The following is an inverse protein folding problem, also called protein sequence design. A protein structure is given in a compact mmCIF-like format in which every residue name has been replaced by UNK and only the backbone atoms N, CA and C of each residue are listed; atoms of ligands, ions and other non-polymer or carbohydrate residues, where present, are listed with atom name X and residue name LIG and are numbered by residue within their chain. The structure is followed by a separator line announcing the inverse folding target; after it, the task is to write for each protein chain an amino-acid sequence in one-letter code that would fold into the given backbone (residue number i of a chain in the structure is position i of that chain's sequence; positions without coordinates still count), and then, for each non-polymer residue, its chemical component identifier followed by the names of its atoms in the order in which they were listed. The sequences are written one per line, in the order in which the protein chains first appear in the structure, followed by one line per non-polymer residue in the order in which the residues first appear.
data_IF_024784480008
#
_entry.id   IF_024784480008
#
_cell.length_a   1.000
_cell.length_b   1.000
_cell.length_c   1.000
_cell.angle_alpha   90.00
_cell.angle_beta   90.00
_cell.angle_gamma   90.00
#
_symmetry.space_group_name_H-M   'P 1'
#
loop_
_entity.id
_entity.type
_entity.pdbx_description
1 polymer ?
#
# COMPACT_ATOMS: atom_id res chain seq x y z
N UNK A 1 -14.16 25.76 5.75
CA UNK A 1 -14.71 24.12 5.43
C UNK A 1 -14.27 24.03 4.28
N UNK A 2 -15.64 24.05 3.79
CA UNK A 2 -15.31 24.06 2.26
C UNK A 2 -14.48 25.12 1.44
N UNK A 3 -14.05 25.66 1.69
CA UNK A 3 -12.98 26.60 1.58
C UNK A 3 -11.60 26.20 1.21
N UNK A 4 -11.60 25.20 2.39
CA UNK A 4 -10.45 24.78 2.62
C UNK A 4 -10.00 23.43 1.36
N UNK A 5 -11.16 22.75 1.41
CA UNK A 5 -11.41 21.59 0.78
C UNK A 5 -11.07 21.81 -0.71
N UNK A 6 -11.97 22.86 -1.22
CA UNK A 6 -11.90 23.67 -2.90
C UNK A 6 -10.34 24.03 -2.63
N UNK A 7 -9.51 24.49 -1.85
CA UNK A 7 -8.32 25.24 -2.04
C UNK A 7 -7.64 23.77 -2.43
N UNK A 8 -6.98 22.97 -1.50
CA UNK A 8 -6.36 21.58 -1.84
C UNK A 8 -7.36 20.91 -3.21
N UNK A 9 -8.39 20.60 -2.97
CA UNK A 9 -8.93 19.95 -4.23
C UNK A 9 -10.23 20.43 -4.99
N UNK A 10 -9.60 21.45 -5.79
CA UNK A 10 -10.62 22.19 -6.53
C UNK A 10 -11.44 21.44 -7.71
N UNK A 11 -12.82 21.10 -6.83
CA UNK A 11 -13.80 20.40 -7.53
C UNK A 11 -14.85 21.59 -8.11
N UNK A 12 -15.89 21.41 -9.07
CA UNK A 12 -16.75 22.44 -9.88
C UNK A 12 -18.01 22.41 -8.70
N UNK A 13 -18.29 20.55 -8.73
CA UNK A 13 -19.61 20.43 -7.34
C UNK A 13 -19.71 21.63 -6.45
N UNK A 14 -18.18 21.80 -5.78
CA UNK A 14 -18.03 22.54 -4.69
C UNK A 14 -18.77 23.81 -4.88
N UNK A 15 -19.00 24.55 -5.66
CA UNK A 15 -19.92 25.71 -6.21
C UNK A 15 -21.05 25.22 -6.17
N UNK A 16 -21.76 24.03 -5.92
CA UNK A 16 -23.23 23.96 -5.96
C UNK A 16 -23.52 23.21 -4.50
N UNK A 17 -22.61 23.38 -3.35
CA UNK A 17 -22.65 23.04 -2.09
C UNK A 17 -23.64 24.15 -1.65
N UNK A 18 -24.91 24.17 -0.91
CA UNK A 18 -25.52 24.51 0.13
C UNK A 18 -25.20 25.44 1.06
N UNK A 19 -24.59 26.47 1.31
CA UNK A 19 -23.70 27.26 2.15
C UNK A 19 -24.96 28.54 2.90
N UNK A 20 -24.57 28.88 4.77
CA UNK A 20 -25.55 30.37 4.98
C UNK A 20 -25.45 31.31 4.00
N UNK A 21 -25.19 31.44 2.77
CA UNK A 21 -24.36 32.68 1.84
C UNK A 21 -25.16 32.43 0.50
N UNK A 22 -25.48 31.20 0.24
CA UNK A 22 -25.97 30.60 -0.97
C UNK A 22 -27.53 31.82 -1.12
N UNK A 23 -27.45 32.09 -2.28
CA UNK A 23 -29.38 32.86 -2.88
C UNK A 23 -30.52 31.88 -2.67
N UNK A 24 -31.39 31.90 -3.57
CA UNK A 24 -32.64 31.53 -3.89
C UNK A 24 -31.67 30.55 -4.99
N UNK A 25 -32.22 29.22 -5.17
CA UNK A 25 -32.22 28.57 -6.15
C UNK A 25 -32.75 28.67 -7.74
N UNK A 26 -31.72 28.84 -8.41
CA UNK A 26 -32.47 29.27 -9.58
C UNK A 26 -33.23 27.80 -10.73
N UNK A 27 -33.97 28.02 -10.84
CA UNK A 27 -34.46 27.17 -11.58
C UNK A 27 -33.66 26.02 -12.82
N UNK A 28 -33.45 24.47 -12.79
CA UNK A 28 -32.17 23.84 -12.85
C UNK A 28 -30.63 24.15 -12.08
N UNK A 29 -31.08 24.36 -11.20
CA UNK A 29 -29.36 24.55 -10.24
C UNK A 29 -29.33 23.18 -9.15
N UNK A 30 -28.74 22.31 -9.85
CA UNK A 30 -28.46 20.91 -8.52
C UNK A 30 -27.83 21.66 -7.27
N UNK A 31 -28.09 21.44 -6.49
CA UNK A 31 -27.80 21.56 -5.08
C UNK A 31 -27.56 20.90 -3.97
N UNK A 32 -26.07 20.67 -3.79
CA UNK A 32 -25.55 19.72 -2.66
C UNK A 32 -25.51 20.23 -0.89
N UNK A 33 -25.64 19.14 -0.12
CA UNK A 33 -25.42 19.29 1.19
C UNK A 33 -24.24 18.57 1.30
N UNK A 34 -23.41 19.31 2.07
CA UNK A 34 -22.34 18.78 2.74
C UNK A 34 -22.49 17.73 3.84
N UNK A 35 -22.66 16.67 3.96
CA UNK A 35 -22.81 15.95 5.17
C UNK A 35 -21.40 15.09 5.58
N UNK A 36 -20.87 15.35 7.18
CA UNK A 36 -20.12 15.13 7.42
C UNK A 36 -20.29 13.78 8.29
N UNK A 37 -19.63 12.73 8.13
CA UNK A 37 -19.79 11.42 8.84
C UNK A 37 -18.72 11.52 10.02
N UNK A 38 -19.42 11.31 10.99
CA UNK A 38 -18.68 11.06 12.15
C UNK A 38 -17.88 10.03 12.31
N UNK A 39 -16.98 9.70 12.48
CA UNK A 39 -16.37 8.01 12.65
C UNK A 39 -16.17 7.69 14.44
N UNK A 40 -17.65 7.02 14.46
CA UNK A 40 -17.42 6.02 15.74
C UNK A 40 -17.13 5.09 16.15
N UNK A 41 -16.83 4.31 15.50
CA UNK A 41 -16.02 3.21 15.61
C UNK A 41 -14.80 2.49 14.17
N UNK A 42 -14.02 1.65 14.23
CA UNK A 42 -13.13 1.35 12.94
C UNK A 42 -12.41 0.15 13.38
N UNK A 43 -12.75 -0.60 12.72
CA UNK A 43 -12.31 -2.38 12.13
C UNK A 43 -11.52 -2.39 11.16
N UNK A 44 -10.78 -2.57 11.07
CA UNK A 44 -9.76 -3.20 9.89
C UNK A 44 -9.80 -4.29 9.95
N UNK A 45 -9.88 -4.99 8.48
CA UNK A 45 -9.51 -6.44 7.80
C UNK A 45 -8.58 -6.65 7.06
N UNK A 46 -7.74 -7.82 7.90
CA UNK A 46 -6.80 -8.50 6.58
C UNK A 46 -6.87 -10.06 6.47
N UNK A 47 -5.63 -10.79 6.12
CA UNK A 47 -5.50 -11.61 5.87
C UNK A 47 -5.59 -12.57 7.05
N UNK A 48 -5.45 -11.85 8.59
CA UNK A 48 -5.05 -12.56 9.65
C UNK A 48 -6.49 -12.16 10.64
N UNK A 49 -7.70 -11.13 10.27
CA UNK A 49 -8.73 -11.60 10.62
C UNK A 49 -9.56 -10.20 10.41
N UNK A 50 -9.87 -9.76 11.44
CA UNK A 50 -10.81 -8.53 11.84
C UNK A 50 -10.31 -7.95 13.35
N UNK A 51 -9.84 -6.89 13.45
CA UNK A 51 -9.31 -5.88 14.82
C UNK A 51 -10.41 -4.99 14.95
N UNK A 52 -10.45 -4.28 15.97
CA UNK A 52 -10.95 -2.90 16.31
C UNK A 52 -9.99 -2.11 16.34
N UNK A 53 -9.54 -0.55 15.84
CA UNK A 53 -8.88 0.30 16.00
C UNK A 53 -9.10 1.47 16.98
N UNK A 54 -8.29 2.44 17.32
CA UNK A 54 -8.92 3.65 17.94
C UNK A 54 -9.26 4.70 16.87
N UNK A 55 -10.25 5.56 16.74
CA UNK A 55 -10.68 6.71 15.71
C UNK A 55 -9.17 7.50 15.99
N UNK A 56 -8.96 7.79 17.68
CA UNK A 56 -7.74 8.59 17.32
C UNK A 56 -6.43 8.17 16.30
N UNK A 57 -5.94 6.91 16.54
CA UNK A 57 -4.70 5.65 15.64
C UNK A 57 -5.15 5.94 14.35
N UNK A 58 -6.64 5.76 13.76
CA UNK A 58 -6.91 5.81 12.66
C UNK A 58 -6.53 7.68 12.01
N UNK A 59 -7.26 8.47 12.66
CA UNK A 59 -7.17 9.80 12.27
C UNK A 59 -5.10 10.10 12.66
N UNK A 60 -4.81 9.77 12.75
CA UNK A 60 -3.25 10.06 13.05
C UNK A 60 -2.08 9.77 12.64
N UNK A 61 -2.93 8.55 11.58
CA UNK A 61 -2.38 7.13 10.62
C UNK A 61 -1.47 8.13 9.12
N UNK A 62 -0.85 8.05 9.19
CA UNK A 62 -0.52 8.59 7.73
C UNK A 62 -1.03 7.18 6.69
N UNK A 63 -1.43 7.61 5.31
CA UNK A 63 -1.26 6.95 4.20
C UNK A 63 0.06 6.28 3.80
N UNK A 64 -0.25 4.95 3.48
CA UNK A 64 0.94 4.25 2.50
C UNK A 64 2.00 4.53 1.29
N UNK A 65 3.28 5.68 1.32
CA UNK A 65 3.51 6.15 0.66
C UNK A 65 3.73 5.45 -0.90
N UNK A 66 2.64 4.49 -1.18
CA UNK A 66 2.44 3.73 -2.37
C UNK A 66 1.21 3.63 -2.73
N UNK A 67 0.53 4.28 -1.88
CA UNK A 67 -0.96 3.57 -2.09
C UNK A 67 -1.79 3.90 -3.12
N UNK A 68 -1.08 5.55 -3.75
CA UNK A 68 -1.71 6.04 -5.10
C UNK A 68 -0.94 5.17 -6.22
N UNK A 69 -0.21 4.40 -6.14
CA UNK A 69 0.77 3.65 -7.22
C UNK A 69 0.69 2.37 -7.24
N UNK A 70 0.61 1.65 -6.32
CA UNK A 70 0.55 0.47 -6.11
C UNK A 70 0.05 -0.43 -7.26
N UNK A 71 -0.90 -0.41 -7.71
CA UNK A 71 -1.71 -1.04 -8.66
C UNK A 71 -1.21 -0.77 -9.90
N UNK A 72 -0.74 0.45 -10.50
CA UNK A 72 0.59 0.33 -11.35
C UNK A 72 2.10 -0.56 -11.01
N UNK A 73 2.35 -0.49 -9.89
CA UNK A 73 3.45 -1.13 -9.53
C UNK A 73 3.26 -2.70 -9.66
N UNK A 74 1.98 -3.05 -9.21
CA UNK A 74 1.87 -4.61 -9.40
C UNK A 74 1.34 -5.14 -10.64
N UNK A 75 1.26 -4.38 -11.44
CA UNK A 75 0.91 -4.51 -13.18
C UNK A 75 2.06 -4.82 -13.38
N UNK A 76 2.98 -3.94 -13.22
CA UNK A 76 4.38 -3.60 -13.61
C UNK A 76 5.42 -5.17 -13.57
N UNK A 77 5.19 -5.83 -12.00
CA UNK A 77 5.92 -6.40 -11.57
C UNK A 77 5.36 -7.47 -12.31
N UNK A 78 4.09 -7.74 -12.36
CA UNK A 78 3.62 -9.26 -13.33
C UNK A 78 3.76 -8.98 -14.62
N UNK A 79 3.52 -8.20 -15.17
CA UNK A 79 3.83 -8.52 -16.80
C UNK A 79 4.86 -7.89 -17.41
N UNK A 80 6.39 -7.14 -16.60
CA UNK A 80 7.13 -6.59 -16.88
C UNK A 80 8.11 -7.30 -16.17
N UNK A 81 7.83 -7.64 -15.19
CA UNK A 81 9.21 -8.18 -14.29
C UNK A 81 9.23 -9.78 -13.67
N UNK A 82 8.23 -10.58 -14.39
CA UNK A 82 8.05 -11.87 -14.32
C UNK A 82 9.72 -12.68 -13.81
N UNK A 83 10.65 -12.42 -14.06
CA UNK A 83 11.51 -12.31 -13.46
C UNK A 83 11.92 -12.31 -12.20
N UNK A 84 11.83 -11.03 -11.85
CA UNK A 84 11.95 -10.77 -10.56
C UNK A 84 10.91 -11.66 -9.13
N UNK A 85 9.89 -11.58 -9.86
CA UNK A 85 8.68 -12.43 -9.38
C UNK A 85 8.69 -14.05 -9.20
N UNK A 86 9.33 -14.41 -10.20
CA UNK A 86 9.89 -15.87 -10.23
C UNK A 86 11.43 -16.02 -8.70
N UNK A 87 12.13 -14.89 -8.87
CA UNK A 87 13.19 -14.69 -7.62
C UNK A 87 12.78 -14.64 -6.33
N UNK A 88 11.68 -13.77 -5.98
CA UNK A 88 10.97 -13.51 -4.81
C UNK A 88 10.62 -14.90 -4.44
N UNK A 89 9.96 -15.62 -5.38
CA UNK A 89 8.74 -16.41 -5.20
C UNK A 89 10.14 -17.83 -4.67
N UNK A 90 11.19 -17.96 -5.38
CA UNK A 90 12.19 -19.39 -5.40
C UNK A 90 12.89 -19.42 -3.85
N UNK A 91 12.32 -17.72 -2.76
CA UNK A 91 12.47 -18.12 -1.38
C UNK A 91 11.61 -18.54 -0.71
N UNK A 92 10.42 -18.44 -1.11
CA UNK A 92 9.71 -19.25 -0.74
C UNK A 92 9.43 -20.79 0.06
N UNK A 93 8.88 -21.55 0.83
CA UNK A 93 9.37 -23.24 1.02
C UNK A 93 8.48 -23.84 0.22
N UNK A 94 9.42 -24.77 -0.09
CA UNK A 94 9.10 -25.70 -1.31
C UNK A 94 7.21 -26.00 -1.40
N UNK A 95 6.59 -26.28 -0.45
CA UNK A 95 5.54 -26.46 -0.18
C UNK A 95 4.18 -25.57 -0.57
N UNK A 96 5.15 -24.00 -0.94
CA UNK A 96 4.81 -22.99 -0.88
C UNK A 96 4.82 -22.64 -2.51
N UNK A 97 4.96 -23.26 -3.33
CA UNK A 97 5.79 -23.02 -4.77
C UNK A 97 4.53 -24.12 -5.65
N UNK A 98 3.69 -24.38 -5.18
CA UNK A 98 2.63 -25.08 -5.90
C UNK A 98 1.61 -24.38 -6.73
N UNK A 99 2.02 -24.23 -7.82
CA UNK A 99 0.69 -23.90 -8.85
C UNK A 99 0.98 -21.76 -9.07
N UNK A 100 0.23 -21.38 -9.76
CA UNK A 100 0.11 -20.03 -10.24
C UNK A 100 0.96 -18.80 -9.03
N UNK A 101 1.93 -18.08 -9.33
CA UNK A 101 2.15 -17.23 -7.85
C UNK A 101 1.80 -15.80 -8.81
N UNK A 102 1.09 -14.68 -7.95
CA UNK A 102 0.76 -13.39 -8.61
C UNK A 102 0.85 -12.37 -7.36
N UNK A 103 1.72 -11.49 -8.00
CA UNK A 103 1.58 -10.27 -6.75
C UNK A 103 0.13 -9.87 -6.70
N UNK A 104 -0.01 -9.45 -5.14
CA UNK A 104 -1.41 -9.44 -5.03
C UNK A 104 -1.28 -7.85 -3.96
N UNK A 105 -0.26 -7.80 -3.66
CA UNK A 105 -0.43 -6.22 -2.57
C UNK A 105 1.45 -5.94 -2.71
N UNK A 106 1.59 -4.50 -2.44
CA UNK A 106 2.85 -3.76 -2.13
C UNK A 106 2.83 -2.56 -1.30
N UNK A 107 3.20 -2.57 0.06
CA UNK A 107 3.25 -1.48 0.67
C UNK A 107 4.61 -1.51 1.01
N UNK A 108 4.81 0.11 1.79
CA UNK A 108 6.19 0.64 2.73
C UNK A 108 6.79 -0.78 3.53
N UNK A 109 5.61 -1.81 4.13
CA UNK A 109 6.33 -3.05 4.78
C UNK A 109 6.75 -4.19 4.09
N UNK A 110 6.27 -3.93 2.77
CA UNK A 110 6.89 -5.47 1.88
C UNK A 110 6.20 -5.73 0.80
N UNK A 111 5.70 -6.82 0.07
CA UNK A 111 5.19 -7.15 -0.80
C UNK A 111 4.81 -8.45 -0.77
N UNK A 112 3.12 -8.84 -0.70
CA UNK A 112 2.50 -10.08 -0.78
C UNK A 112 2.38 -10.79 -2.28
N UNK A 113 2.04 -11.96 -2.32
CA UNK A 113 1.62 -12.95 -3.58
C UNK A 113 0.39 -14.15 -3.10
N UNK A 114 -0.30 -14.20 -4.24
CA UNK A 114 -1.07 -15.25 -4.07
C UNK A 114 -0.49 -16.20 -4.93
N UNK A 115 -0.65 -17.33 -4.01
CA UNK A 115 -0.18 -18.89 -4.41
C UNK A 115 -1.88 -19.80 -4.47
N UNK A 116 -1.99 -19.58 -5.78
CA UNK A 116 -3.15 -20.37 -6.73
C UNK A 116 -2.82 -21.80 -6.57
N UNK A 117 -3.40 -22.60 -5.56
CA UNK A 117 -3.30 -24.20 -5.57
C UNK A 117 -4.73 -24.83 -5.63
N UNK A 118 -4.88 -26.39 -6.00
CA UNK A 118 -5.79 -26.76 -6.12
C UNK A 118 -6.68 -27.35 -4.75
N UNK A 119 -5.95 -27.36 -3.69
CA UNK A 119 -6.47 -27.09 -2.36
C UNK A 119 -7.13 -25.60 -1.85
N UNK A 120 -7.27 -24.63 -3.21
CA UNK A 120 -7.24 -23.53 -2.05
C UNK A 120 -6.01 -22.27 -2.13
N UNK A 121 -6.64 -21.06 -2.44
CA UNK A 121 -5.88 -19.81 -2.67
C UNK A 121 -4.67 -19.15 -1.00
N UNK A 122 -3.60 -19.38 -0.98
CA UNK A 122 -2.85 -19.18 -0.10
C UNK A 122 -1.96 -17.62 -0.18
N UNK A 123 -2.73 -16.62 0.39
CA UNK A 123 -1.75 -15.34 0.19
C UNK A 123 0.05 -15.40 1.53
N UNK A 124 0.79 -15.32 1.01
CA UNK A 124 1.98 -15.24 1.51
C UNK A 124 3.07 -13.44 1.25
N UNK A 125 3.34 -13.11 2.32
CA UNK A 125 3.84 -12.17 2.47
C UNK A 125 5.04 -11.96 2.48
N UNK A 126 6.12 -10.83 2.02
CA UNK A 126 7.49 -11.01 2.13
C UNK A 126 7.95 -10.08 2.68
N UNK A 127 8.51 -9.61 4.48
CA UNK A 127 8.61 -8.60 4.99
C UNK A 127 9.79 -7.63 4.35
N UNK A 128 10.17 -6.49 3.93
CA UNK A 128 11.54 -5.61 3.91
C UNK A 128 12.26 -5.19 5.16
N UNK A 129 13.37 -5.33 5.04
CA UNK A 129 14.10 -5.19 6.42
C UNK A 129 13.46 -4.56 7.35
N UNK A 130 13.17 -3.24 7.13
CA UNK A 130 12.88 -1.69 7.32
C UNK A 130 12.11 -0.93 6.63
N UNK A 131 10.82 -0.12 7.01
CA UNK A 131 10.31 0.17 6.00
C UNK A 131 10.97 1.27 4.70
N UNK A 132 10.15 1.42 4.05
CA UNK A 132 10.24 1.91 2.18
C UNK A 132 9.64 3.07 2.46
N UNK A 133 10.16 4.33 2.25
CA UNK A 133 9.36 5.50 1.97
C UNK A 133 9.12 6.26 0.41
N UNK A 134 10.35 5.67 0.05
CA UNK A 134 10.66 5.98 -1.72
C UNK A 134 10.27 4.97 -2.79
N UNK A 135 11.08 5.65 -3.67
CA UNK A 135 11.15 4.04 -4.99
C UNK A 135 12.18 3.63 -5.11
N UNK A 136 13.37 4.14 -4.24
CA UNK A 136 14.69 4.33 -4.31
C UNK A 136 14.98 2.76 -3.41
N UNK A 137 14.35 3.16 -2.19
CA UNK A 137 14.23 2.40 -1.03
C UNK A 137 13.51 1.03 -1.34
N UNK A 138 12.52 1.09 -2.29
CA UNK A 138 11.79 0.22 -2.90
C UNK A 138 12.58 -0.95 -3.44
N UNK A 139 13.08 -0.09 -4.76
CA UNK A 139 14.15 -0.89 -5.55
C UNK A 139 15.76 -1.74 -4.78
N UNK A 140 15.88 -1.06 -3.24
CA UNK A 140 16.69 -1.43 -2.52
C UNK A 140 16.31 -2.77 -1.86
N UNK A 141 14.78 -2.73 -1.77
CA UNK A 141 14.36 -4.02 -0.55
C UNK A 141 14.29 -4.76 -1.47
N UNK A 142 13.66 -4.63 -2.48
CA UNK A 142 13.26 -5.59 -3.28
C UNK A 142 14.44 -6.46 -4.04
N UNK A 143 15.82 -5.65 -4.08
CA UNK A 143 16.86 -6.50 -4.13
C UNK A 143 17.58 -7.31 -3.33
N UNK A 144 17.52 -6.83 -2.28
CA UNK A 144 17.81 -7.75 -0.89
C UNK A 144 17.03 -8.57 -0.69
N UNK A 145 15.96 -8.77 -0.97
CA UNK A 145 14.43 -9.83 -0.61
C UNK A 145 15.15 -10.83 -1.76
N UNK A 146 15.87 -10.47 -3.19
CA UNK A 146 16.25 -11.50 -4.32
C UNK A 146 17.52 -12.07 -3.47
N UNK A 147 18.40 -11.68 -2.14
CA UNK A 147 19.37 -11.97 -1.86
C UNK A 147 20.77 -11.36 -2.65
N UNK A 148 20.25 -10.14 -3.26
CA UNK A 148 21.59 -9.80 -3.64
C UNK A 148 23.00 -9.62 -2.75
N UNK A 149 24.29 -10.31 -2.73
CA UNK A 149 24.99 -10.06 -1.59
C UNK A 149 25.97 -9.11 -0.80
N UNK A 150 25.78 -8.05 -1.59
CA UNK A 150 26.42 -6.75 -1.46
C UNK A 150 26.04 -6.29 -0.11
N UNK A 151 25.02 -6.74 0.79
CA UNK A 151 24.86 -5.94 1.93
C UNK A 151 25.53 -6.72 3.57
N UNK A 152 26.03 -7.44 2.89
CA UNK A 152 27.11 -8.60 3.81
C UNK A 152 28.99 -7.97 3.72
N UNK A 153 29.27 -6.71 2.69
CA UNK A 153 30.67 -7.09 2.34
C UNK A 153 31.68 -5.97 3.39
N UNK A 154 30.79 -5.24 4.16
CA UNK A 154 31.67 -4.48 5.19
C UNK A 154 32.11 -5.07 6.16
N UNK A 155 31.94 -6.43 6.70
CA UNK A 155 32.77 -6.44 8.02
C UNK A 155 34.26 -6.95 7.67
N UNK A 156 35.23 -5.97 7.55
CA UNK A 156 36.40 -5.76 7.75
C UNK A 156 37.11 -6.99 8.47
N UNK A 157 37.47 -7.64 8.00
CA UNK A 157 38.16 -9.04 9.14
C UNK A 157 39.34 -8.24 10.20
N UNK A 158 39.08 -8.07 11.59
CA UNK A 158 39.76 -7.53 12.17
C UNK A 158 41.07 -8.67 12.15
N UNK A 159 41.73 -8.88 11.61
CA UNK A 159 43.40 -10.03 11.94
C UNK A 159 43.79 -9.94 13.42
N UNK A 160 43.39 -10.87 14.42
CA UNK A 160 44.40 -10.34 15.33
C UNK A 160 45.66 -11.26 14.94
N UNK A 161 46.69 -10.04 15.55
CA UNK A 161 47.72 -9.94 15.33
C UNK A 161 48.22 -11.01 16.40
N UNK A 162 49.38 -11.95 16.77
CA UNK A 162 50.11 -12.77 17.59
C UNK A 162 51.00 -11.78 18.30
#
# INVERSE_FOLDING_TARGET
MLDTIATENPHPALLQVETPRSGPALRQQNRYALLRLETESVVVTDTTGASPVSVADLLTALPDPFCEIESTLLWHLATVHGDVVARLVSRLPAQWRRGPIRPLGLDRYGVQFRVEDDDGDRDVRLPFHRPVDDMNGLAQAIRVLMGCPFVNGLRARRRRAS
#
